data_IF_570089416043
#
_entry.id   IF_570089416043
#
_cell.length_a   1.000
_cell.length_b   1.000
_cell.length_c   1.000
_cell.angle_alpha   90.00
_cell.angle_beta   90.00
_cell.angle_gamma   90.00
#
_symmetry.space_group_name_H-M   'P 1'
#
loop_
_entity.id
_entity.type
_entity.pdbx_description
1 polymer ?
#
# COMPACT_ATOMS: atom_id res chain seq x y z
N UNK A 1 -3.56 -0.38 -25.76
CA UNK A 1 -3.09 0.91 -26.09
C UNK A 1 -4.35 1.45 -26.91
N UNK A 2 -4.68 0.92 -27.64
CA UNK A 2 -5.85 1.40 -28.77
C UNK A 2 -7.20 0.87 -27.40
N UNK A 3 -7.09 0.46 -26.82
CA UNK A 3 -8.42 0.50 -25.72
C UNK A 3 -8.59 1.84 -25.05
N UNK A 4 -7.00 2.08 -24.44
CA UNK A 4 -7.11 3.18 -23.87
C UNK A 4 -7.75 4.53 -24.22
N UNK A 5 -7.29 4.78 -26.03
CA UNK A 5 -7.13 5.60 -26.95
C UNK A 5 -9.08 5.64 -27.03
N UNK A 6 -9.52 4.06 -27.20
CA UNK A 6 -10.98 4.47 -27.00
C UNK A 6 -11.96 4.74 -26.29
N UNK A 7 -11.38 4.54 -24.39
CA UNK A 7 -12.09 5.17 -23.12
C UNK A 7 -11.76 6.84 -23.38
N UNK A 8 -10.87 7.04 -24.18
CA UNK A 8 -10.51 8.47 -24.00
C UNK A 8 -11.43 9.21 -24.57
N UNK A 9 -11.85 9.12 -25.91
CA UNK A 9 -13.01 8.96 -26.97
C UNK A 9 -14.02 9.31 -26.36
N UNK A 10 -14.79 8.50 -25.44
CA UNK A 10 -15.93 8.52 -24.38
C UNK A 10 -16.29 10.09 -24.03
N UNK A 11 -17.09 10.29 -24.08
CA UNK A 11 -17.64 12.06 -23.20
C UNK A 11 -18.15 11.58 -21.71
N UNK A 12 -17.42 11.78 -20.45
CA UNK A 12 -17.81 11.41 -19.13
C UNK A 12 -17.25 10.41 -19.02
N UNK A 13 -16.61 9.47 -19.24
CA UNK A 13 -15.55 8.19 -18.92
C UNK A 13 -14.58 9.17 -18.49
N UNK A 14 -14.02 8.93 -17.23
CA UNK A 14 -12.63 9.39 -16.52
C UNK A 14 -11.95 8.19 -16.80
N UNK A 15 -11.06 8.79 -17.32
CA UNK A 15 -9.93 7.19 -17.50
C UNK A 15 -9.06 6.75 -16.22
N UNK A 16 -9.06 5.58 -15.90
CA UNK A 16 -9.06 4.94 -14.48
C UNK A 16 -7.45 4.03 -15.20
N UNK A 17 -6.16 5.12 -14.22
CA UNK A 17 -5.01 4.81 -13.95
C UNK A 17 -4.93 3.39 -14.37
N UNK A 18 -3.71 2.74 -15.02
CA UNK A 18 -3.45 1.45 -14.93
C UNK A 18 -2.36 1.36 -14.48
N UNK A 19 -1.94 0.40 -13.19
CA UNK A 19 -0.18 0.55 -12.50
C UNK A 19 0.27 -1.14 -13.04
N UNK A 20 0.06 -2.00 -12.94
CA UNK A 20 -0.29 -3.33 -13.57
C UNK A 20 -1.17 -3.85 -13.96
N UNK A 21 -1.38 -5.59 -14.36
CA UNK A 21 -1.99 -6.32 -15.04
C UNK A 21 -3.12 -6.74 -14.01
N UNK A 22 -3.01 -7.01 -12.45
CA UNK A 22 -3.62 -7.29 -11.50
C UNK A 22 -5.14 -6.59 -11.58
N UNK A 23 -6.09 -6.47 -11.96
CA UNK A 23 -6.85 -5.93 -12.21
C UNK A 23 -7.66 -5.33 -10.90
N UNK A 24 -7.81 -6.39 -9.85
CA UNK A 24 -7.91 -5.85 -8.60
C UNK A 24 -7.49 -4.98 -7.85
N UNK A 25 -6.03 -5.20 -8.20
CA UNK A 25 -4.74 -4.40 -7.70
C UNK A 25 -5.08 -2.69 -7.98
N UNK A 26 -5.32 -2.83 -9.21
CA UNK A 26 -5.53 -2.14 -10.46
C UNK A 26 -6.70 -0.84 -9.44
N UNK A 27 -7.73 -1.38 -9.07
CA UNK A 27 -9.03 -0.70 -8.38
C UNK A 27 -8.69 -0.44 -7.32
N UNK A 28 -7.93 -1.24 -6.22
CA UNK A 28 -7.34 -0.54 -4.61
C UNK A 28 -6.65 0.26 -5.28
N UNK A 29 -5.38 0.54 -5.99
CA UNK A 29 -4.72 1.80 -6.46
C UNK A 29 -5.63 3.17 -6.86
N UNK A 30 -6.39 2.85 -7.73
CA UNK A 30 -7.20 3.66 -8.12
C UNK A 30 -8.25 4.44 -6.78
N UNK A 31 -8.05 3.98 -6.30
CA UNK A 31 -9.29 4.39 -5.08
C UNK A 31 -8.49 5.06 -4.01
N UNK A 32 -6.98 4.75 -3.95
CA UNK A 32 -6.40 5.66 -3.07
C UNK A 32 -5.72 6.38 -4.16
N UNK A 33 -5.52 6.62 -5.11
CA UNK A 33 -4.84 7.44 -5.81
C UNK A 33 -5.71 8.67 -5.64
N UNK A 34 -7.08 8.23 -5.90
CA UNK A 34 -8.29 9.79 -5.42
C UNK A 34 -8.66 9.77 -4.22
N UNK A 35 -8.27 9.22 -3.13
CA UNK A 35 -8.16 9.67 -1.60
C UNK A 35 -6.99 10.56 -1.62
N UNK A 36 -5.89 10.22 -2.39
CA UNK A 36 -4.70 10.96 -2.15
C UNK A 36 -4.79 12.71 -2.69
N UNK A 37 -5.55 12.45 -3.75
CA UNK A 37 -5.75 13.45 -4.47
C UNK A 37 -6.62 14.83 -3.61
N UNK A 38 -7.99 13.96 -3.40
CA UNK A 38 -8.73 15.13 -2.39
C UNK A 38 -7.74 15.37 -1.21
N UNK A 39 -6.80 14.73 -0.71
CA UNK A 39 -6.16 15.08 0.22
C UNK A 39 -4.69 15.68 0.13
N UNK A 40 -4.33 15.95 -1.02
CA UNK A 40 -3.67 16.81 -1.05
C UNK A 40 -1.74 15.95 -0.55
N UNK A 41 -2.18 14.75 -1.13
CA UNK A 41 -1.02 13.67 -0.54
C UNK A 41 -0.37 13.56 -1.95
N UNK A 42 1.01 13.49 -2.49
CA UNK A 42 1.68 12.94 -3.49
C UNK A 42 1.51 11.35 -3.13
N UNK A 43 1.28 10.90 -4.26
CA UNK A 43 1.40 9.13 -4.38
C UNK A 43 1.88 8.76 -5.40
N UNK A 44 2.92 7.97 -5.30
CA UNK A 44 3.44 7.30 -6.57
C UNK A 44 3.62 5.80 -6.13
N UNK A 45 3.16 5.58 -7.06
CA UNK A 45 3.23 3.99 -7.06
C UNK A 45 4.31 3.57 -8.76
N UNK A 46 4.99 2.34 -8.21
CA UNK A 46 5.95 1.49 -9.38
C UNK A 46 5.27 0.10 -9.06
N UNK A 47 4.45 -0.25 -10.06
CA UNK A 47 4.81 -2.07 -9.90
C UNK A 47 5.57 -2.72 -11.11
N UNK A 48 6.80 -3.14 -10.72
CA UNK A 48 7.37 -3.89 -11.60
C UNK A 48 7.22 -5.55 -11.59
N UNK A 49 6.80 -6.09 -10.49
CA UNK A 49 6.28 -7.52 -10.72
C UNK A 49 4.87 -7.35 -11.55
N UNK A 50 5.12 -9.07 -12.62
CA UNK A 50 4.19 -9.51 -12.95
C UNK A 50 2.92 -9.31 -12.54
N UNK A 51 2.82 -10.03 -11.69
CA UNK A 51 1.64 -10.47 -10.49
C UNK A 51 2.11 -10.79 -9.29
N UNK A 52 1.24 -10.38 -8.23
CA UNK A 52 1.04 -11.35 -7.03
C UNK A 52 0.21 -12.71 -6.81
N UNK A 53 0.64 -13.51 -8.02
CA UNK A 53 -0.19 -14.72 -8.24
C UNK A 53 -0.06 -15.76 -7.56
N UNK A 54 1.08 -15.64 -6.12
CA UNK A 54 0.50 -16.41 -4.84
C UNK A 54 -0.77 -15.54 -3.84
N UNK A 55 -0.81 -14.20 -4.14
CA UNK A 55 -1.72 -13.87 -3.22
C UNK A 55 -3.38 -14.15 -3.88
N UNK A 56 -4.37 -14.76 -3.41
CA UNK A 56 -5.77 -14.58 -3.46
C UNK A 56 -6.56 -12.99 -3.12
N UNK A 57 -7.61 -13.09 -3.78
CA UNK A 57 -8.43 -11.66 -3.87
C UNK A 57 -8.36 -11.22 -2.81
N UNK A 58 -8.98 -11.74 -1.85
CA UNK A 58 -9.17 -11.91 0.09
C UNK A 58 -7.79 -11.20 0.58
N UNK A 59 -6.29 -12.04 0.47
CA UNK A 59 -5.45 -11.47 0.53
C UNK A 59 -4.50 -10.56 0.22
N UNK A 60 -4.98 -10.25 -1.39
CA UNK A 60 -4.93 -9.12 -1.74
C UNK A 60 -5.37 -7.77 -1.14
N UNK A 61 -6.47 -7.75 -1.20
CA UNK A 61 -7.44 -6.91 -0.31
C UNK A 61 -6.93 -6.35 0.90
N UNK A 62 -6.84 -7.30 1.48
CA UNK A 62 -6.08 -7.54 3.29
C UNK A 62 -5.37 -6.67 2.95
N UNK A 63 -4.22 -7.46 2.91
CA UNK A 63 -2.20 -6.31 2.24
C UNK A 63 -2.85 -5.21 2.06
N UNK A 64 -3.06 -4.89 0.98
CA UNK A 64 -3.13 -3.29 0.08
C UNK A 64 -4.37 -2.49 0.72
N UNK A 65 -5.21 -2.80 1.51
CA UNK A 65 -6.32 -2.02 1.71
C UNK A 65 -5.85 -1.68 3.38
N UNK A 66 -5.43 -2.40 3.81
CA UNK A 66 -4.64 -1.97 5.32
C UNK A 66 -3.51 -1.23 5.33
N UNK A 67 -2.77 -1.89 4.41
CA UNK A 67 -1.03 -1.02 4.36
C UNK A 67 -1.50 0.60 3.78
N UNK A 68 -2.20 0.81 2.55
CA UNK A 68 -2.57 1.66 2.00
C UNK A 68 -3.69 3.13 2.85
N UNK A 69 -4.35 2.54 3.78
CA UNK A 69 -5.75 2.80 4.54
C UNK A 69 -4.27 3.23 5.32
N UNK A 70 -3.60 2.73 6.17
CA UNK A 70 -2.65 3.16 7.52
C UNK A 70 -1.87 4.50 6.67
N UNK A 71 -1.14 4.53 5.64
CA UNK A 71 -0.39 5.30 4.90
C UNK A 71 -1.31 6.17 4.77
N UNK A 72 -2.72 6.59 4.53
CA UNK A 72 -3.02 7.80 3.45
C UNK A 72 -2.99 8.44 5.26
N UNK A 73 -3.99 8.09 6.31
CA UNK A 73 -4.20 8.56 7.36
C UNK A 73 -2.58 9.12 7.86
N UNK A 74 -1.82 8.17 8.09
CA UNK A 74 -0.69 9.14 8.70
C UNK A 74 0.01 10.20 7.73
N UNK A 75 0.06 9.96 6.53
CA UNK A 75 0.18 10.94 5.62
C UNK A 75 -0.33 12.29 5.42
N UNK A 76 -1.59 12.36 5.52
CA UNK A 76 -2.77 13.28 5.61
C UNK A 76 -2.36 13.93 6.93
N UNK A 77 -1.72 13.82 8.21
CA UNK A 77 -1.40 14.06 9.40
C UNK A 77 -0.04 14.48 9.46
N UNK A 78 0.76 14.68 8.60
CA UNK A 78 2.26 14.67 7.98
C UNK A 78 2.30 15.90 7.40
N UNK A 79 3.40 17.23 7.41
CA UNK A 79 3.72 17.93 6.82
C UNK A 79 4.30 18.12 5.34
N UNK A 80 4.57 16.40 4.95
CA UNK A 80 5.33 16.34 3.26
C UNK A 80 4.56 15.81 2.73
N UNK A 81 3.22 15.10 3.63
CA UNK A 81 1.41 14.05 2.45
C UNK A 81 2.95 13.75 1.59
N UNK A 82 3.28 12.42 1.54
CA UNK A 82 3.78 11.66 0.47
C UNK A 82 3.77 9.98 0.83
N UNK A 83 3.41 9.14 0.02
CA UNK A 83 3.35 8.01 -0.15
C UNK A 83 3.87 7.47 -1.25
N UNK A 84 4.32 6.35 -0.95
CA UNK A 84 5.55 5.94 -2.43
C UNK A 84 5.30 4.09 -2.10
N UNK A 85 4.67 3.99 -3.38
CA UNK A 85 3.86 1.81 -3.32
C UNK A 85 4.70 1.54 -4.39
N UNK A 86 5.84 0.75 -4.11
CA UNK A 86 6.38 -0.35 -4.73
C UNK A 86 5.97 -1.48 -4.70
N UNK A 87 6.37 -2.61 -5.71
CA UNK A 87 6.07 -4.23 -5.61
C UNK A 87 6.82 -4.64 -6.95
N UNK A 88 8.24 -5.29 -6.70
CA UNK A 88 9.34 -6.00 -7.77
C UNK A 88 9.32 -7.36 -6.98
N UNK A 89 10.13 -7.92 -8.34
CA UNK A 89 10.24 -9.15 -7.80
C UNK A 89 11.63 -9.51 -7.61
N UNK A 90 12.00 -10.59 -6.69
CA UNK A 90 13.47 -11.10 -6.28
C UNK A 90 13.37 -12.59 -6.69
N UNK A 91 13.66 -12.86 -8.41
CA UNK A 91 13.48 -14.68 -8.80
C UNK A 91 14.78 -14.92 -7.98
N UNK A 92 15.56 -14.34 -7.71
CA UNK A 92 16.57 -15.75 -7.18
C UNK A 92 16.24 -16.24 -5.86
N UNK A 93 15.14 -15.72 -5.37
CA UNK A 93 14.32 -16.06 -3.86
C UNK A 93 13.04 -16.67 -4.46
N UNK A 94 13.36 -16.44 -5.23
CA UNK A 94 11.21 -16.85 -6.02
C UNK A 94 10.49 -16.08 -5.02
N UNK A 95 10.39 -14.40 -4.58
CA UNK A 95 9.93 -13.90 -3.71
C UNK A 95 9.26 -12.47 -4.65
N UNK A 96 8.02 -11.90 -4.04
CA UNK A 96 7.65 -10.51 -4.53
C UNK A 96 7.89 -9.64 -3.23
N UNK A 97 8.23 -8.69 -3.33
CA UNK A 97 8.57 -7.69 -2.27
C UNK A 97 7.67 -6.38 -2.88
N UNK A 98 6.68 -6.04 -1.44
CA UNK A 98 5.71 -4.88 -1.77
C UNK A 98 6.08 -4.07 -0.51
N UNK A 99 6.52 -2.73 -0.68
CA UNK A 99 6.76 -1.88 0.12
C UNK A 99 6.33 -0.38 0.02
N UNK A 100 5.81 -0.28 0.90
CA UNK A 100 4.84 1.10 1.16
C UNK A 100 5.65 1.66 1.73
N UNK A 101 5.93 3.01 1.63
CA UNK A 101 6.94 4.41 2.53
C UNK A 101 5.53 5.46 2.84
N UNK A 102 5.55 6.30 4.04
CA UNK A 102 4.44 7.19 3.64
C UNK A 102 5.33 7.79 4.93
N UNK A 103 5.10 9.35 4.80
CA UNK A 103 5.62 10.66 5.87
C UNK A 103 4.82 10.09 6.80
N UNK A 104 5.33 10.30 7.76
CA UNK A 104 4.89 10.37 9.26
C UNK A 104 5.97 10.92 10.08
N UNK A 105 5.16 12.26 10.71
CA UNK A 105 5.66 13.33 11.29
C UNK A 105 6.33 12.85 12.80
N UNK A 106 5.41 11.76 13.59
CA UNK A 106 5.35 10.90 14.82
C UNK A 106 5.47 9.44 14.98
N UNK A 107 6.63 8.96 15.29
CA UNK A 107 6.46 7.55 15.06
C UNK A 107 5.32 6.99 15.66
N UNK A 108 4.73 5.91 14.70
CA UNK A 108 4.15 5.12 15.43
C UNK A 108 4.39 4.57 16.61
N UNK A 109 2.72 3.93 17.60
CA UNK A 109 2.72 3.48 18.78
C UNK A 109 2.92 2.11 18.57
N UNK A 110 4.12 1.28 19.32
CA UNK A 110 4.58 -0.21 18.93
C UNK A 110 4.02 -0.65 20.43
N UNK A 111 4.05 -1.60 20.46
CA UNK A 111 4.53 -2.75 21.72
C UNK A 111 5.82 -3.31 21.81
N UNK A 112 6.84 -2.66 21.04
CA UNK A 112 8.41 -3.04 21.21
C UNK A 112 8.97 -4.31 20.33
N UNK A 113 7.75 -4.82 20.21
CA UNK A 113 8.13 -6.19 19.54
C UNK A 113 8.06 -5.95 17.73
N UNK A 114 7.65 -5.13 17.16
CA UNK A 114 7.83 -4.70 15.93
C UNK A 114 5.96 -4.92 15.27
N UNK A 115 5.26 -4.72 16.17
CA UNK A 115 3.89 -4.34 16.15
C UNK A 115 3.82 -3.38 15.73
N UNK A 116 2.82 -2.47 15.14
CA UNK A 116 3.09 -1.11 15.05
C UNK A 116 1.24 -1.15 15.51
N UNK A 117 0.64 0.32 16.03
CA UNK A 117 -0.92 0.23 15.75
C UNK A 117 -1.13 1.31 15.28
N UNK A 118 -2.50 1.37 14.90
CA UNK A 118 -2.83 2.67 13.73
C UNK A 118 -3.48 4.01 15.04
N UNK A 119 -3.53 5.06 14.65
CA UNK A 119 -3.93 6.36 15.17
C UNK A 119 -5.40 6.19 15.15
N UNK A 120 -6.05 5.59 14.62
CA UNK A 120 -7.59 5.46 14.61
C UNK A 120 -8.63 5.00 15.63
N UNK A 121 -9.44 5.73 15.98
CA UNK A 121 -9.83 5.40 17.22
C UNK A 121 -11.72 4.62 17.01
N UNK A 122 -11.67 4.12 18.01
CA UNK A 122 -12.74 2.82 17.60
C UNK A 122 -12.37 1.19 17.50
N UNK A 123 -13.35 0.50 17.16
CA UNK A 123 -13.23 -1.11 17.77
C UNK A 123 -12.88 -1.22 16.28
N UNK A 124 -11.64 -2.41 16.06
CA UNK A 124 -11.25 -2.94 15.13
C UNK A 124 -10.24 -1.79 14.44
N UNK A 125 -9.88 -0.91 14.96
CA UNK A 125 -8.89 -0.41 14.61
C UNK A 125 -7.09 -0.05 15.37
N UNK A 126 -6.51 -0.45 14.57
CA UNK A 126 -5.39 -0.88 15.05
C UNK A 126 -4.84 -2.35 15.04
N UNK A 127 -5.70 -3.19 14.70
CA UNK A 127 -5.22 -4.48 14.15
C UNK A 127 -5.17 -4.50 12.05
N UNK A 128 -5.14 -3.29 11.63
CA UNK A 128 -5.08 -4.03 9.92
C UNK A 128 -3.54 -4.54 10.01
N UNK A 129 -2.19 -3.78 10.68
CA UNK A 129 -0.86 -4.09 10.56
C UNK A 129 -0.83 -5.96 10.98
N UNK A 130 -1.38 -5.84 11.96
CA UNK A 130 -1.65 -7.80 12.57
C UNK A 130 -2.47 -8.63 11.37
N UNK A 131 -3.28 -7.99 10.78
CA UNK A 131 -4.13 -8.89 9.48
C UNK A 131 -3.18 -8.84 8.94
N UNK A 132 -2.09 -7.92 8.45
CA UNK A 132 -1.45 -8.17 7.46
C UNK A 132 -0.18 -9.29 7.54
N UNK A 133 0.23 -9.36 8.89
CA UNK A 133 1.07 -9.91 9.53
C UNK A 133 0.50 -11.71 9.28
N UNK A 134 -0.43 -11.82 9.58
CA UNK A 134 -1.26 -13.05 9.71
C UNK A 134 -1.11 -13.40 8.12
N UNK A 135 -1.58 -12.60 7.35
CA UNK A 135 -1.85 -13.58 5.89
C UNK A 135 -0.05 -13.64 5.57
N UNK A 136 1.02 -12.66 5.63
CA UNK A 136 1.86 -13.14 5.15
C UNK A 136 3.20 -14.05 5.91
N UNK A 137 2.75 -14.40 7.14
CA UNK A 137 3.13 -15.57 7.82
C UNK A 137 2.59 -16.94 7.36
N UNK A 138 1.31 -16.63 7.18
CA UNK A 138 0.63 -17.87 6.19
C UNK A 138 1.16 -18.31 5.10
N UNK A 139 1.67 -17.37 4.58
CA UNK A 139 2.02 -17.44 3.02
C UNK A 139 3.76 -18.25 3.40
N UNK A 140 4.14 -18.04 4.51
CA UNK A 140 5.82 -18.21 4.72
C UNK A 140 6.68 -17.28 4.73
N UNK A 141 5.89 -15.68 4.20
CA UNK A 141 6.68 -14.38 3.88
C UNK A 141 7.14 -13.86 4.87
N UNK A 142 7.91 -12.81 4.94
CA UNK A 142 8.53 -12.11 6.02
C UNK A 142 7.18 -10.72 6.04
N UNK A 143 7.24 -9.57 7.11
CA UNK A 143 6.99 -8.55 7.46
C UNK A 143 7.92 -7.81 8.11
N UNK A 144 8.46 -6.78 7.46
CA UNK A 144 8.63 -5.09 8.50
C UNK A 144 8.48 -4.43 8.60
N UNK A 145 8.64 -3.41 9.60
CA UNK A 145 8.23 -2.12 9.66
C UNK A 145 9.10 -1.46 10.77
N UNK A 146 9.50 -0.45 10.23
CA UNK A 146 9.59 0.58 11.07
C UNK A 146 10.09 2.08 10.87
N UNK A 147 10.39 2.97 11.14
CA UNK A 147 10.23 4.56 11.69
C UNK A 147 11.39 4.95 11.26
N UNK A 148 11.71 5.80 11.04
CA UNK A 148 13.19 6.61 10.19
C UNK A 148 12.73 8.04 10.43
N UNK A 149 13.43 8.25 11.96
CA UNK A 149 13.03 9.52 12.67
C UNK A 149 13.66 11.16 11.86
N UNK A 150 14.50 10.58 10.99
CA UNK A 150 15.20 11.82 10.26
C UNK A 150 14.99 11.95 9.11
N UNK A 151 14.14 11.30 8.85
CA UNK A 151 13.41 11.55 6.85
C UNK A 151 11.85 11.72 7.77
N UNK A 152 11.68 11.05 8.75
CA UNK A 152 10.04 11.24 9.16
C UNK A 152 9.49 10.54 8.22
N UNK A 153 9.65 9.11 8.08
CA UNK A 153 8.88 8.51 7.12
C UNK A 153 8.72 7.41 8.07
N UNK A 154 7.75 6.12 7.71
CA UNK A 154 7.50 4.95 7.90
C UNK A 154 7.37 3.83 7.17
N UNK A 155 7.98 3.22 7.03
CA UNK A 155 8.23 1.88 6.02
C UNK A 155 7.04 0.55 6.20
N UNK A 156 6.58 -0.49 5.68
CA UNK A 156 6.74 -1.20 5.67
C UNK A 156 6.60 -2.05 4.68
N UNK A 157 7.82 -3.60 4.33
CA UNK A 157 8.18 -4.09 3.76
C UNK A 157 8.13 -5.23 3.75
N UNK A 158 6.87 -5.97 2.93
CA UNK A 158 6.53 -7.27 3.01
C UNK A 158 7.16 -8.05 1.81
N UNK A 159 8.29 -9.42 1.95
CA UNK A 159 8.44 -10.36 1.34
C UNK A 159 7.51 -11.82 1.34
N UNK A 160 7.33 -12.06 0.10
CA UNK A 160 6.00 -13.35 0.32
C UNK A 160 6.36 -14.09 -1.08
#
# INVERSE_FOLDING_TARGET
RQYIAEVEAQPGMQKMPRYCENNLLNVILARYSKVCAEESIAFSVDIRAKTLSTLNDFELTTIFDNLLSNAAESAKASEKREIDVAVFARPEQNKDVISVVNSCDTPPKGDGKGVFRTSKSGEGHGYGLQSIQRVVCQKGGSFHAFYEDEKRKFYVIIEI
#
